data_IF_228177133882
#
_entry.id   IF_228177133882
#
_cell.length_a   1.000
_cell.length_b   1.000
_cell.length_c   1.000
_cell.angle_alpha   90.00
_cell.angle_beta   90.00
_cell.angle_gamma   90.00
#
_symmetry.space_group_name_H-M   'P 1'
#
loop_
_entity.id
_entity.type
_entity.pdbx_description
1 polymer ?
#
# COMPACT_ATOMS: atom_id res chain seq x y z
N UNK A 1 7.58 -24.51 18.12
CA UNK A 1 7.45 -23.44 18.65
C UNK A 1 7.02 -22.75 17.02
N UNK A 2 5.77 -22.42 17.43
CA UNK A 2 4.60 -21.86 17.17
C UNK A 2 4.79 -20.31 17.22
N UNK A 3 5.26 -19.63 15.75
CA UNK A 3 5.69 -18.59 15.42
C UNK A 3 4.88 -17.64 15.97
N UNK A 4 4.61 -16.68 16.74
CA UNK A 4 3.29 -15.94 17.51
C UNK A 4 3.47 -14.99 16.21
N UNK A 5 1.94 -14.98 15.40
CA UNK A 5 1.28 -13.53 15.13
C UNK A 5 1.31 -13.03 15.88
N UNK A 6 2.11 -11.67 16.56
CA UNK A 6 1.41 -11.03 17.44
C UNK A 6 1.01 -10.20 16.63
N UNK A 7 -0.26 -9.50 16.72
CA UNK A 7 -0.80 -8.90 16.47
C UNK A 7 0.02 -7.17 16.18
N UNK A 8 0.49 -7.41 15.66
CA UNK A 8 1.85 -6.06 15.17
C UNK A 8 0.09 -4.65 14.86
N UNK A 9 -0.25 -4.27 16.26
CA UNK A 9 -0.88 -2.66 16.16
C UNK A 9 0.22 -2.10 14.93
N UNK A 10 -0.43 -2.06 13.63
CA UNK A 10 0.12 -0.55 12.78
C UNK A 10 -0.92 0.69 13.16
N UNK A 11 -0.40 1.32 12.77
CA UNK A 11 -0.79 2.89 13.07
C UNK A 11 -0.77 3.84 12.00
N UNK A 12 -2.36 4.38 11.39
CA UNK A 12 -1.90 5.61 10.61
C UNK A 12 -2.20 6.84 11.19
N UNK A 13 -1.75 8.01 10.64
CA UNK A 13 -2.59 9.09 10.54
C UNK A 13 -3.50 9.06 9.64
N UNK A 14 -4.59 9.75 9.97
CA UNK A 14 -5.83 9.77 9.34
C UNK A 14 -5.49 11.52 9.21
N UNK A 15 -5.37 12.16 8.07
CA UNK A 15 -5.03 13.73 7.54
C UNK A 15 -6.25 14.40 7.62
N UNK A 16 -7.72 13.57 7.07
CA UNK A 16 -8.75 14.59 6.71
C UNK A 16 -9.44 13.27 5.34
N UNK A 17 -10.51 14.53 5.01
CA UNK A 17 -11.70 13.80 4.52
C UNK A 17 -11.52 14.44 2.66
N UNK A 18 -11.11 14.67 2.06
CA UNK A 18 -10.97 15.17 1.01
C UNK A 18 -11.53 15.45 -0.55
N UNK A 19 -12.28 16.23 -1.49
CA UNK A 19 -12.62 15.82 -2.55
C UNK A 19 -11.41 15.92 -3.60
N UNK A 20 -11.41 14.86 -4.13
CA UNK A 20 -10.56 14.64 -5.63
C UNK A 20 -8.94 14.92 -5.16
N UNK A 21 -8.44 14.88 -4.07
CA UNK A 21 -7.33 14.75 -3.69
C UNK A 21 -5.95 14.64 -4.23
N UNK A 22 -5.13 15.60 -4.65
CA UNK A 22 -3.83 15.09 -5.71
C UNK A 22 -2.65 15.27 -4.11
N UNK A 23 -1.63 14.60 -4.30
CA UNK A 23 -0.62 14.16 -3.57
C UNK A 23 0.04 15.83 -3.36
N UNK A 24 -0.01 16.72 -4.62
CA UNK A 24 0.65 17.71 -4.37
C UNK A 24 0.28 18.89 -3.65
N UNK A 25 -1.19 18.72 -3.16
CA UNK A 25 -1.87 18.89 -1.77
C UNK A 25 -1.16 18.98 -0.23
N UNK A 26 -0.70 17.73 -0.30
CA UNK A 26 0.07 17.24 0.85
C UNK A 26 1.95 17.64 1.41
N UNK A 27 2.32 17.87 0.15
CA UNK A 27 3.90 18.53 -0.20
C UNK A 27 4.61 18.46 1.45
N UNK A 28 3.94 19.50 2.23
CA UNK A 28 4.53 19.52 3.73
C UNK A 28 4.16 18.66 4.77
N UNK A 29 3.46 17.68 4.27
CA UNK A 29 3.19 16.49 5.17
C UNK A 29 3.96 14.88 4.81
N UNK A 30 4.44 15.46 3.28
CA UNK A 30 5.16 14.10 2.48
C UNK A 30 6.27 13.68 3.16
N UNK A 31 7.50 14.34 3.91
CA UNK A 31 8.41 13.89 4.67
C UNK A 31 7.98 12.63 5.84
N UNK A 32 6.89 13.41 6.19
CA UNK A 32 6.22 12.33 7.50
C UNK A 32 6.26 10.85 7.01
N UNK A 33 5.48 10.68 6.16
CA UNK A 33 5.54 9.32 5.70
C UNK A 33 4.89 9.00 4.12
N UNK A 34 4.74 7.98 4.06
CA UNK A 34 3.89 7.44 2.61
C UNK A 34 2.55 7.72 2.49
N UNK A 35 2.11 8.72 2.28
CA UNK A 35 0.65 9.49 1.65
C UNK A 35 -0.15 8.29 0.60
N UNK A 36 -1.12 8.13 1.68
CA UNK A 36 -2.39 7.22 0.82
C UNK A 36 -3.50 7.96 0.60
N UNK A 37 -4.56 7.44 -0.23
CA UNK A 37 -6.22 7.46 -0.27
C UNK A 37 -7.10 6.65 -0.48
N UNK A 38 -7.88 6.53 0.23
CA UNK A 38 -9.27 5.10 0.57
C UNK A 38 -9.87 5.81 0.29
N UNK A 39 -10.83 5.48 -1.27
CA UNK A 39 -11.78 6.66 -1.39
C UNK A 39 -13.14 5.82 -0.06
N UNK A 40 -13.88 7.14 0.51
CA UNK A 40 -14.98 6.97 1.25
C UNK A 40 -16.16 7.11 0.34
N UNK A 41 -16.68 8.22 0.16
CA UNK A 41 -17.74 7.91 -0.97
C UNK A 41 -17.70 8.89 -2.24
N UNK A 42 -17.43 8.17 -3.48
CA UNK A 42 -17.59 9.01 -4.53
C UNK A 42 -16.86 9.57 -5.12
N UNK A 43 -16.57 10.91 -5.15
CA UNK A 43 -15.50 11.94 -5.37
C UNK A 43 -14.66 11.99 -3.98
N UNK A 44 -14.98 11.66 -2.61
CA UNK A 44 -14.23 11.56 -1.52
C UNK A 44 -13.53 10.95 -0.94
N UNK A 45 -11.95 11.39 -0.46
CA UNK A 45 -11.14 10.22 -0.57
C UNK A 45 -10.77 10.57 0.95
N UNK A 46 -10.69 9.54 2.20
CA UNK A 46 -9.91 9.94 3.41
C UNK A 46 -8.20 9.46 2.83
N UNK A 47 -7.47 10.79 3.36
CA UNK A 47 -6.16 10.73 3.34
C UNK A 47 -5.15 10.17 4.61
N UNK A 48 -4.38 9.55 4.63
CA UNK A 48 -3.49 9.13 5.18
C UNK A 48 -2.34 9.06 5.19
N UNK A 49 -1.47 8.92 6.19
CA UNK A 49 0.05 9.34 6.25
C UNK A 49 0.61 8.00 7.26
N UNK A 50 1.10 7.08 5.96
CA UNK A 50 2.42 6.37 6.78
C UNK A 50 1.30 4.97 7.41
N UNK A 51 2.35 3.90 8.21
CA UNK A 51 1.95 3.27 8.83
C UNK A 51 2.95 2.59 9.65
N UNK A 52 2.28 3.26 10.54
CA UNK A 52 3.45 3.26 11.89
C UNK A 52 3.66 1.58 12.77
N UNK A 53 4.50 1.35 13.45
CA UNK A 53 4.83 0.42 13.96
C UNK A 53 4.48 0.49 15.65
N UNK A 54 4.13 1.16 15.82
CA UNK A 54 3.75 2.20 17.55
C UNK A 54 2.89 3.65 17.01
N UNK A 55 2.44 3.53 18.58
CA UNK A 55 1.22 4.50 18.94
C UNK A 55 2.23 6.01 18.77
N UNK A 56 2.95 5.59 19.51
CA UNK A 56 4.35 6.88 19.69
C UNK A 56 4.61 7.75 18.37
N UNK A 57 4.99 6.87 17.57
CA UNK A 57 5.83 7.57 16.18
C UNK A 57 4.06 8.02 14.95
N UNK A 58 3.25 7.23 15.44
CA UNK A 58 1.85 8.17 14.96
C UNK A 58 1.46 9.04 15.69
N UNK A 59 1.72 9.42 16.96
CA UNK A 59 1.20 10.50 17.60
C UNK A 59 2.12 11.51 17.10
N UNK A 60 3.64 11.67 17.21
CA UNK A 60 4.18 12.48 16.29
C UNK A 60 4.02 13.02 15.05
N UNK A 61 3.95 11.83 14.45
CA UNK A 61 3.61 12.77 13.16
C UNK A 61 2.17 13.28 12.79
N UNK A 62 0.95 13.21 13.81
CA UNK A 62 -0.16 13.98 14.26
C UNK A 62 0.14 15.39 14.46
N UNK A 63 0.69 14.81 15.58
CA UNK A 63 0.94 16.83 15.53
C UNK A 63 1.87 17.40 14.91
N UNK A 64 2.56 17.34 14.22
CA UNK A 64 3.06 17.55 12.73
C UNK A 64 2.69 18.56 11.38
N UNK A 65 1.41 17.13 11.50
CA UNK A 65 0.57 17.25 9.94
C UNK A 65 -0.01 18.28 10.87
N UNK A 66 -0.95 18.47 12.18
CA UNK A 66 -1.93 19.55 12.56
C UNK A 66 -1.41 20.86 12.72
N UNK A 67 0.32 20.79 12.75
CA UNK A 67 1.10 22.34 12.78
C UNK A 67 0.95 22.76 11.00
N UNK A 68 0.58 21.65 10.48
CA UNK A 68 0.83 21.79 8.69
C UNK A 68 -0.24 22.35 8.56
N UNK A 69 -1.34 22.49 9.46
CA UNK A 69 -2.75 23.09 8.98
C UNK A 69 -3.64 21.77 8.56
N UNK A 70 -3.60 20.95 8.98
CA UNK A 70 -4.50 19.90 9.19
C UNK A 70 -5.02 19.31 10.61
N UNK A 71 -6.04 20.51 10.69
CA UNK A 71 -6.12 20.47 12.31
C UNK A 71 -7.25 19.03 12.73
N UNK A 72 -7.49 18.12 11.62
CA UNK A 72 -8.73 17.06 11.89
C UNK A 72 -7.70 16.09 12.02
N UNK A 73 -6.43 15.91 11.78
CA UNK A 73 -5.72 14.90 12.10
C UNK A 73 -5.81 14.32 12.87
N UNK A 74 -5.71 12.80 13.06
CA UNK A 74 -5.95 11.75 13.97
C UNK A 74 -5.09 10.58 13.60
N UNK A 75 -4.86 10.47 15.10
CA UNK A 75 -3.81 8.88 14.93
C UNK A 75 -5.30 7.72 14.68
N UNK A 76 -5.40 6.82 13.81
CA UNK A 76 -6.02 5.55 13.56
C UNK A 76 -5.28 4.36 14.05
N UNK A 77 -5.95 2.69 14.52
CA UNK A 77 -5.31 1.68 14.46
C UNK A 77 -5.55 1.13 13.37
N UNK A 78 -4.92 0.32 12.51
CA UNK A 78 -5.16 -0.43 11.40
C UNK A 78 -4.82 -1.96 12.23
N UNK A 79 -5.86 -2.60 12.18
CA UNK A 79 -6.33 -3.66 13.02
C UNK A 79 -6.07 -4.85 11.92
N UNK A 80 -4.85 -5.81 12.49
CA UNK A 80 -4.41 -6.84 11.39
C UNK A 80 -4.91 -7.98 11.76
N UNK A 81 -6.01 -8.41 12.28
CA UNK A 81 -7.15 -9.32 12.91
C UNK A 81 -8.00 -10.07 12.22
N UNK A 82 -8.71 -9.32 11.36
CA UNK A 82 -9.62 -9.49 10.03
C UNK A 82 -8.96 -10.28 8.76
N UNK A 83 -7.70 -10.07 8.93
CA UNK A 83 -7.24 -9.91 7.35
C UNK A 83 -6.21 -11.65 7.89
N UNK A 84 -5.96 -12.17 6.01
CA UNK A 84 -6.11 -13.73 6.26
C UNK A 84 -4.53 -13.40 6.00
N UNK A 85 -3.64 -14.47 6.13
CA UNK A 85 -1.86 -14.44 5.79
C UNK A 85 -2.81 -14.87 4.31
N UNK A 86 -1.90 -14.16 3.30
CA UNK A 86 -1.30 -14.75 1.82
C UNK A 86 -0.35 -14.51 1.82
N UNK A 87 0.28 -15.54 0.00
CA UNK A 87 1.45 -15.00 -0.07
C UNK A 87 1.42 -14.44 -1.36
N UNK A 88 2.49 -13.16 -1.51
CA UNK A 88 2.55 -12.45 -2.52
C UNK A 88 3.96 -12.26 -2.96
N UNK A 89 4.15 -12.09 -3.97
CA UNK A 89 5.38 -11.45 -4.71
C UNK A 89 5.78 -10.12 -4.96
N UNK A 90 6.81 -9.61 -3.38
CA UNK A 90 7.65 -8.42 -3.72
C UNK A 90 8.82 -8.69 -4.95
N UNK A 91 8.12 -7.56 -5.83
CA UNK A 91 8.94 -6.90 -6.75
C UNK A 91 10.04 -5.75 -6.49
N UNK A 92 9.70 -4.73 -5.61
CA UNK A 92 10.76 -3.76 -5.51
C UNK A 92 10.51 -3.39 -4.04
N UNK A 93 11.54 -2.93 -3.34
CA UNK A 93 11.10 -1.74 -2.42
C UNK A 93 11.75 -0.52 -2.61
N UNK A 94 11.02 0.61 -1.96
CA UNK A 94 11.40 2.10 -2.76
C UNK A 94 11.17 2.81 -1.57
N UNK A 95 11.77 4.45 -1.37
CA UNK A 95 11.80 5.10 -1.15
C UNK A 95 9.95 5.87 -1.56
N UNK A 96 9.50 6.37 -0.23
CA UNK A 96 8.45 6.58 -0.46
C UNK A 96 8.37 8.18 -1.08
N UNK A 97 9.68 9.05 -0.79
CA UNK A 97 10.00 10.18 -1.04
C UNK A 97 10.22 10.88 -2.41
N UNK A 98 10.66 9.78 -3.27
CA UNK A 98 10.69 9.18 -4.21
C UNK A 98 9.87 9.51 -5.38
N UNK A 99 9.91 10.02 -6.62
CA UNK A 99 8.93 9.46 -7.81
C UNK A 99 8.87 7.92 -8.51
N UNK A 100 7.76 7.84 -8.19
CA UNK A 100 7.84 5.68 -8.39
C UNK A 100 7.47 5.95 -9.94
N UNK A 101 7.97 5.21 -10.92
CA UNK A 101 7.77 5.24 -11.81
C UNK A 101 7.17 3.81 -11.98
N UNK A 102 5.42 4.03 -12.21
CA UNK A 102 4.61 2.82 -12.20
C UNK A 102 4.34 1.49 -12.74
N UNK A 103 4.66 1.92 -13.83
CA UNK A 103 4.20 1.37 -15.71
C UNK A 103 4.99 0.00 -15.76
N UNK A 104 6.12 -0.45 -15.32
CA UNK A 104 6.53 -1.95 -15.16
C UNK A 104 6.14 -2.67 -13.92
N UNK A 105 5.17 -2.24 -12.93
CA UNK A 105 4.76 -2.91 -12.24
C UNK A 105 3.77 -3.49 -12.12
N UNK A 106 2.63 -2.18 -13.55
CA UNK A 106 1.65 -3.17 -13.56
C UNK A 106 1.82 -4.25 -15.11
N UNK A 107 2.74 -3.84 -15.69
CA UNK A 107 2.85 -5.05 -17.10
C UNK A 107 2.81 -6.56 -16.35
N UNK A 108 3.23 -6.39 -15.14
CA UNK A 108 3.42 -8.04 -13.91
C UNK A 108 1.50 -8.62 -13.67
N UNK A 109 1.18 -7.11 -13.55
CA UNK A 109 0.11 -7.74 -13.05
C UNK A 109 -0.73 -6.70 -11.92
N UNK A 110 -1.69 -7.29 -11.14
CA UNK A 110 -2.48 -5.76 -9.87
C UNK A 110 -1.32 -6.23 -9.10
N UNK A 111 -0.90 -4.53 -8.83
CA UNK A 111 0.01 -4.59 -8.12
C UNK A 111 -0.61 -3.91 -6.45
N UNK A 112 -0.34 -3.87 -5.20
CA UNK A 112 -0.30 -3.43 -4.04
C UNK A 112 1.01 -2.88 -3.60
N UNK A 113 0.56 -2.08 -2.76
CA UNK A 113 1.93 -1.34 -1.76
C UNK A 113 1.90 -1.57 -0.25
N UNK A 114 2.85 -2.10 0.47
CA UNK A 114 3.19 -2.43 1.96
C UNK A 114 4.13 -1.36 2.51
N UNK A 115 3.47 -0.53 3.24
CA UNK A 115 4.73 0.54 4.00
C UNK A 115 5.10 -0.77 5.17
N UNK A 116 6.15 -0.55 5.47
CA UNK A 116 7.00 -1.57 6.65
C UNK A 116 8.45 -0.91 6.81
N UNK A 117 8.43 -0.43 7.91
CA UNK A 117 10.00 0.19 8.37
C UNK A 117 10.35 1.30 7.57
N UNK A 118 9.19 1.64 6.90
CA UNK A 118 9.57 2.82 6.48
C UNK A 118 10.13 3.40 5.15
N UNK A 119 9.94 2.22 4.76
CA UNK A 119 9.86 1.59 3.05
C UNK A 119 8.72 0.81 2.46
N UNK A 120 8.18 1.48 1.24
CA UNK A 120 7.24 1.13 0.40
C UNK A 120 7.66 0.03 -0.19
N UNK A 121 7.29 -0.87 -0.21
CA UNK A 121 7.45 -2.32 -0.79
C UNK A 121 5.95 -2.60 -1.90
N UNK A 122 6.68 -2.68 -2.87
CA UNK A 122 5.58 -2.97 -4.30
C UNK A 122 5.78 -4.40 -3.84
N UNK A 123 4.51 -4.88 -3.92
CA UNK A 123 4.16 -6.16 -4.18
C UNK A 123 3.18 -6.68 -5.37
N UNK A 124 3.12 -7.98 -6.00
CA UNK A 124 1.91 -8.68 -6.69
C UNK A 124 1.65 -9.75 -6.41
N UNK A 125 0.47 -9.88 -7.07
CA UNK A 125 -0.58 -11.24 -6.47
C UNK A 125 -1.31 -11.31 -5.04
N UNK A 126 -2.22 -12.15 -5.07
CA UNK A 126 -2.21 -12.84 -3.90
C UNK A 126 -2.44 -13.76 -3.70
N UNK A 127 -1.63 -15.20 -3.37
CA UNK A 127 -1.63 -16.76 -3.93
C UNK A 127 -2.47 -16.67 -1.95
N UNK A 128 -2.48 -18.32 -2.40
CA UNK A 128 -2.83 -19.21 -0.89
C UNK A 128 -1.61 -19.15 -0.53
N UNK A 129 -0.62 -19.68 -1.38
CA UNK A 129 0.78 -20.22 -0.54
C UNK A 129 1.86 -19.48 -1.57
N UNK A 130 3.36 -19.73 -0.52
CA UNK A 130 4.30 -19.68 -1.00
C UNK A 130 4.98 -20.75 -2.45
N UNK A 131 4.01 -21.70 -2.50
CA UNK A 131 4.62 -22.75 -3.59
C UNK A 131 3.94 -22.08 -4.80
N UNK A 132 2.81 -21.54 -5.22
CA UNK A 132 1.30 -21.17 -6.22
C UNK A 132 2.48 -19.35 -6.32
N UNK A 133 2.82 -18.84 -5.35
CA UNK A 133 3.60 -17.73 -5.64
C UNK A 133 4.96 -18.02 -6.44
N UNK A 134 5.71 -18.97 -5.95
CA UNK A 134 6.80 -19.21 -6.98
C UNK A 134 6.44 -19.93 -8.42
N UNK A 135 5.30 -20.44 -8.77
CA UNK A 135 4.97 -20.52 -10.25
C UNK A 135 4.90 -19.52 -10.68
N UNK A 136 4.30 -18.14 -10.31
CA UNK A 136 4.21 -16.80 -11.02
C UNK A 136 5.68 -16.03 -11.03
N UNK A 137 6.29 -16.19 -10.14
CA UNK A 137 7.42 -15.33 -9.91
C UNK A 137 8.55 -15.91 -11.22
N UNK A 138 8.74 -17.27 -11.99
CA UNK A 138 9.12 -17.31 -13.01
C UNK A 138 9.13 -16.18 -13.80
N UNK A 139 7.69 -16.43 -14.64
CA UNK A 139 7.16 -15.03 -15.27
C UNK A 139 8.00 -13.93 -15.21
N UNK A 140 7.86 -13.45 -13.79
CA UNK A 140 7.76 -12.20 -13.19
C UNK A 140 9.53 -11.74 -13.62
N UNK A 141 10.35 -12.79 -13.34
CA UNK A 141 12.10 -12.14 -13.39
C UNK A 141 12.11 -12.40 -14.58
N UNK A 142 11.76 -12.91 -15.42
CA UNK A 142 11.51 -13.08 -17.25
C UNK A 142 11.18 -11.83 -17.44
N UNK A 143 10.60 -10.62 -16.66
CA UNK A 143 10.09 -9.51 -17.06
C UNK A 143 11.00 -8.75 -16.31
N UNK A 144 12.20 -8.89 -16.24
CA UNK A 144 13.05 -7.84 -15.85
C UNK A 144 13.05 -7.75 -14.11
N UNK A 145 12.40 -8.29 -13.15
CA UNK A 145 12.13 -8.40 -11.68
C UNK A 145 13.06 -9.17 -11.21
N UNK A 146 14.42 -9.09 -11.88
CA UNK A 146 14.98 -10.85 -10.84
C UNK A 146 15.34 -10.80 -9.87
N UNK A 147 15.13 -10.08 -8.64
CA UNK A 147 15.35 -10.19 -7.34
C UNK A 147 13.98 -9.78 -6.38
N UNK A 148 13.15 -10.06 -7.73
CA UNK A 148 11.76 -10.54 -6.79
C UNK A 148 11.90 -11.82 -5.95
N UNK A 149 10.93 -12.00 -4.80
CA UNK A 149 10.44 -13.08 -3.80
C UNK A 149 9.37 -12.82 -3.27
N UNK A 150 8.88 -14.29 -3.13
CA UNK A 150 8.18 -14.47 -2.51
C UNK A 150 7.88 -14.74 -1.22
N UNK A 151 6.57 -14.13 -0.29
CA UNK A 151 6.83 -13.40 1.05
C UNK A 151 5.06 -13.58 1.37
N UNK A 152 4.78 -13.87 2.66
CA UNK A 152 4.35 -14.57 3.53
C UNK A 152 4.00 -12.66 4.43
N UNK A 153 2.42 -12.60 4.07
CA UNK A 153 1.89 -11.06 4.81
C UNK A 153 0.83 -11.18 5.08
N UNK A 154 -0.04 -10.23 6.19
CA UNK A 154 -1.16 -9.83 6.37
C UNK A 154 -2.03 -9.50 5.22
N UNK A 155 -3.02 -9.65 4.39
CA UNK A 155 -3.70 -8.67 3.77
C UNK A 155 -3.74 -7.60 3.98
N UNK A 156 -4.87 -7.30 5.07
CA UNK A 156 -4.68 -6.10 6.06
C UNK A 156 -4.31 -4.89 5.69
N UNK A 157 -2.32 -5.25 5.58
CA UNK A 157 -1.79 -4.24 4.86
C UNK A 157 -1.52 -3.78 4.19
N UNK A 158 -2.35 -4.70 2.80
CA UNK A 158 -2.07 -4.12 1.90
C UNK A 158 -3.24 -2.95 1.15
N UNK A 159 -2.23 -2.43 0.63
CA UNK A 159 -3.14 -0.93 -0.16
C UNK A 159 -2.52 -1.28 -1.35
N UNK A 160 -4.07 -1.03 -1.89
CA UNK A 160 -3.97 -0.88 -3.83
C UNK A 160 -3.41 0.06 -4.69
N UNK A 161 -2.81 0.70 -4.96
CA UNK A 161 -2.66 2.55 -5.36
C UNK A 161 -3.90 3.04 -6.39
N UNK A 162 -4.47 3.77 -6.26
CA UNK A 162 -5.50 4.73 -6.78
C UNK A 162 -4.69 5.65 -7.39
N UNK A 163 -6.20 6.58 -7.94
CA UNK A 163 -5.38 7.84 -8.38
C UNK A 163 -4.58 8.67 -8.20
N UNK A 164 -4.96 8.86 -6.33
CA UNK A 164 -4.01 9.90 -5.65
C UNK A 164 -2.69 9.35 -5.47
N UNK A 165 -1.97 7.85 -5.89
CA UNK A 165 -1.13 7.72 -5.46
C UNK A 165 -0.21 7.85 -6.99
N UNK A 166 -1.04 7.54 -7.83
CA UNK A 166 -0.94 7.17 -9.19
C UNK A 166 0.12 8.36 -9.84
N UNK A 167 -0.99 9.76 -9.42
CA UNK A 167 -0.60 10.80 -9.92
C UNK A 167 -1.21 11.00 -11.41
N UNK A 168 -0.35 11.29 -12.71
CA UNK A 168 -0.57 11.29 -13.71
C UNK A 168 -0.73 9.95 -14.56
N UNK A 169 0.26 8.87 -13.73
CA UNK A 169 0.45 7.58 -14.27
C UNK A 169 -1.74 7.37 -14.52
N UNK A 170 -1.80 7.04 -15.80
CA UNK A 170 -3.32 6.37 -15.78
C UNK A 170 -3.10 4.60 -15.80
N UNK A 171 -3.51 4.06 -14.99
CA UNK A 171 -3.62 2.39 -15.03
C UNK A 171 -4.27 2.04 -16.49
N UNK A 172 -3.04 1.27 -17.10
CA UNK A 172 -3.66 0.53 -18.29
C UNK A 172 -4.47 -0.27 -18.10
N UNK A 173 -5.51 -0.25 -18.99
CA UNK A 173 -7.05 -0.85 -19.60
C UNK A 173 -6.36 -1.90 -19.31
N UNK A 174 -6.27 -3.00 -17.90
CA UNK A 174 -6.02 -3.93 -17.42
C UNK A 174 -7.49 -4.73 -18.38
N UNK A 175 -7.61 -5.32 -19.33
CA UNK A 175 -8.79 -5.99 -19.95
C UNK A 175 -9.27 -6.97 -18.53
N UNK A 176 -10.76 -6.83 -17.67
CA UNK A 176 -11.29 -7.37 -17.04
C UNK A 176 -10.94 -8.59 -17.88
N UNK A 177 -10.19 -9.65 -16.93
CA UNK A 177 -10.54 -11.37 -17.63
C UNK A 177 -11.47 -11.43 -17.03
N UNK A 178 -12.76 -11.58 -17.76
CA UNK A 178 -13.93 -12.26 -17.91
C UNK A 178 -13.34 -13.65 -17.44
N UNK A 179 -13.72 -13.69 -15.97
CA UNK A 179 -13.70 -14.98 -15.20
C UNK A 179 -14.87 -15.56 -16.19
N UNK A 180 -14.59 -16.48 -16.44
CA UNK A 180 -15.33 -17.17 -17.22
C UNK A 180 -16.37 -18.10 -15.90
N UNK A 181 -17.85 -16.97 -15.07
CA UNK A 181 -18.56 -18.06 -14.62
C UNK A 181 -19.14 -19.27 -15.56
N UNK A 182 -18.48 -20.15 -16.14
CA UNK A 182 -18.96 -21.18 -16.95
C UNK A 182 -19.91 -21.51 -15.55
N UNK A 183 -21.18 -21.35 -15.07
CA UNK A 183 -22.46 -22.29 -14.90
C UNK A 183 -23.00 -22.81 -15.78
#
# INVERSE_FOLDING_TARGET
MIQSLAANDHFAVQVGLFLNPKLSDFESIKPLGYLYAEEDEGSTFRVFVGDFDNVQAAAAAESQIRQSGFSDAAVVRRSTTLGKSVAVIQLATRSYKEKINWAPFYEVGNIFVLIENNQLKIVTGTYANVNDAKLELSKIKVKGFKDAFPKIINNALLHQPGAFELGDFKQPLIPLALDAQKK
#
